data_IF_766145587735
#
_entry.id   IF_766145587735
#
_cell.length_a   1.000
_cell.length_b   1.000
_cell.length_c   1.000
_cell.angle_alpha   90.00
_cell.angle_beta   90.00
_cell.angle_gamma   90.00
#
_symmetry.space_group_name_H-M   'P 1'
#
loop_
_entity.id
_entity.type
_entity.pdbx_description
1 polymer ?
#
# COMPACT_ATOMS: atom_id res chain seq x y z
N UNK A 1 -25.97 3.87 -10.81
CA UNK A 1 -25.17 1.94 -11.24
C UNK A 1 -24.07 1.95 -9.86
N UNK A 2 -24.27 0.94 -9.20
CA UNK A 2 -23.36 0.41 -8.33
C UNK A 2 -21.72 -0.01 -9.26
N UNK A 3 -20.83 0.80 -8.55
CA UNK A 3 -19.32 0.56 -8.69
C UNK A 3 -18.90 0.29 -7.75
N UNK A 4 -17.81 -1.12 -7.77
CA UNK A 4 -16.25 -1.27 -6.48
C UNK A 4 -15.65 -1.18 -7.38
N UNK A 5 -14.96 -0.79 -6.25
CA UNK A 5 -13.52 -0.87 -6.22
C UNK A 5 -12.59 -1.98 -5.39
N UNK A 6 -11.60 -2.64 -5.62
CA UNK A 6 -11.07 -3.48 -4.81
C UNK A 6 -10.14 -3.77 -5.25
N UNK A 7 -8.99 -4.04 -3.89
CA UNK A 7 -7.42 -4.57 -4.20
C UNK A 7 -7.54 -6.09 -3.95
N UNK A 8 -7.18 -6.66 -4.62
CA UNK A 8 -6.69 -7.90 -4.46
C UNK A 8 -5.70 -8.63 -3.93
N UNK A 9 -5.74 -9.61 -2.84
CA UNK A 9 -4.67 -9.95 -1.73
C UNK A 9 -4.38 -10.90 -1.25
N UNK A 10 -3.29 -11.56 -0.96
CA UNK A 10 -3.30 -12.95 -0.45
C UNK A 10 -2.79 -13.13 0.98
N UNK A 11 -3.83 -13.60 2.22
CA UNK A 11 -3.64 -13.47 3.20
C UNK A 11 -3.37 -15.20 3.61
N UNK A 12 -2.97 -16.29 4.47
CA UNK A 12 -2.70 -17.22 4.80
C UNK A 12 -4.04 -17.52 6.39
N UNK A 13 -4.31 -18.62 6.95
CA UNK A 13 -5.14 -18.76 7.70
C UNK A 13 -4.87 -19.88 8.36
N UNK A 14 -3.64 -20.30 8.71
CA UNK A 14 -2.78 -22.12 9.58
C UNK A 14 -3.45 -22.20 10.58
N UNK A 15 -3.26 -21.46 11.59
CA UNK A 15 -3.98 -21.02 12.86
C UNK A 15 -4.80 -20.52 13.67
N UNK A 16 -4.99 -18.93 12.87
CA UNK A 16 -5.80 -18.21 13.08
C UNK A 16 -7.56 -18.36 12.68
N UNK A 17 -8.88 -18.34 13.41
CA UNK A 17 -9.70 -17.34 12.52
C UNK A 17 -9.72 -16.42 11.27
N UNK A 18 -9.41 -16.75 10.50
CA UNK A 18 -9.82 -15.39 9.73
C UNK A 18 -10.74 -14.29 9.70
N UNK A 19 -11.14 -13.51 9.19
CA UNK A 19 -12.12 -12.25 9.17
C UNK A 19 -12.75 -12.65 7.49
N UNK A 20 -14.19 -12.68 8.27
CA UNK A 20 -14.54 -13.54 6.64
C UNK A 20 -15.37 -12.31 6.34
N UNK A 21 -16.03 -11.61 6.74
CA UNK A 21 -16.17 -9.80 6.19
C UNK A 21 -16.28 -8.86 7.68
N UNK A 22 -15.76 -8.01 7.29
CA UNK A 22 -15.19 -6.98 8.37
C UNK A 22 -15.42 -5.21 7.95
N UNK A 23 -15.77 -4.31 8.71
CA UNK A 23 -15.99 -2.77 8.10
C UNK A 23 -14.94 -2.39 8.50
N UNK A 24 -14.09 -1.58 7.70
CA UNK A 24 -12.73 -0.88 8.63
C UNK A 24 -12.82 0.46 8.70
N UNK A 25 -13.58 1.39 7.58
CA UNK A 25 -13.88 3.18 7.87
C UNK A 25 -14.27 3.39 6.22
N UNK A 26 -14.91 4.55 6.76
CA UNK A 26 -15.48 5.36 5.62
C UNK A 26 -15.76 4.19 4.18
N UNK A 27 -16.53 3.42 4.36
CA UNK A 27 -17.52 2.15 3.34
C UNK A 27 -16.58 1.27 2.54
N UNK A 28 -15.33 1.37 3.63
CA UNK A 28 -14.39 0.00 3.29
C UNK A 28 -14.38 -0.77 3.77
N UNK A 29 -14.07 -2.16 3.39
CA UNK A 29 -14.50 -3.27 3.53
C UNK A 29 -13.28 -4.26 3.40
N UNK A 30 -12.90 -5.61 4.41
CA UNK A 30 -12.00 -6.45 4.25
C UNK A 30 -13.05 -7.98 3.95
N UNK A 31 -12.91 -8.86 2.64
CA UNK A 31 -13.69 -9.78 2.93
C UNK A 31 -12.97 -10.86 2.42
N UNK A 32 -13.58 -11.99 2.39
CA UNK A 32 -12.56 -13.48 1.52
C UNK A 32 -13.49 -13.62 0.41
N UNK A 33 -12.63 -13.73 -0.16
CA UNK A 33 -13.15 -14.03 -1.26
C UNK A 33 -13.95 -15.01 -2.18
N UNK A 34 -14.89 -14.92 -2.53
CA UNK A 34 -16.21 -15.80 -3.19
C UNK A 34 -15.35 -16.36 -4.20
N UNK A 35 -15.39 -17.50 -4.55
CA UNK A 35 -14.39 -18.31 -5.74
C UNK A 35 -15.52 -17.89 -6.89
N UNK A 36 -16.79 -17.63 -6.95
CA UNK A 36 -17.69 -17.54 -8.03
C UNK A 36 -17.44 -16.44 -8.53
N UNK A 37 -16.95 -15.32 -7.97
CA UNK A 37 -16.85 -13.83 -7.80
C UNK A 37 -15.04 -13.96 -8.83
N UNK A 38 -14.70 -14.64 -8.10
CA UNK A 38 -13.25 -14.32 -8.70
C UNK A 38 -12.63 -14.80 -10.09
N UNK A 39 -13.91 -16.17 -10.15
CA UNK A 39 -13.56 -16.64 -11.26
C UNK A 39 -14.01 -15.99 -12.57
N UNK A 40 -15.32 -15.38 -12.45
CA UNK A 40 -15.89 -14.09 -13.10
C UNK A 40 -14.99 -12.94 -13.42
N UNK A 41 -14.22 -12.66 -12.26
CA UNK A 41 -13.18 -11.61 -12.72
C UNK A 41 -12.22 -12.09 -13.65
N UNK A 42 -11.67 -13.29 -13.30
CA UNK A 42 -10.38 -13.74 -14.17
C UNK A 42 -10.69 -13.95 -15.33
N UNK A 43 -12.14 -14.56 -15.61
CA UNK A 43 -12.41 -14.50 -17.05
C UNK A 43 -12.33 -13.52 -18.20
N UNK A 44 -13.12 -12.16 -17.47
CA UNK A 44 -13.19 -11.17 -17.97
C UNK A 44 -12.06 -10.33 -17.99
N UNK A 45 -11.13 -11.16 -16.94
CA UNK A 45 -9.44 -9.81 -16.44
C UNK A 45 -8.54 -11.00 -16.75
N UNK A 46 -7.92 -11.66 -17.73
CA UNK A 46 -7.37 -12.70 -17.83
C UNK A 46 -5.85 -12.03 -17.52
N UNK A 47 -5.49 -11.07 -17.54
CA UNK A 47 -4.12 -10.81 -16.51
C UNK A 47 -4.19 -10.93 -14.98
N UNK A 48 -4.91 -10.97 -14.52
CA UNK A 48 -5.62 -11.36 -13.46
C UNK A 48 -5.08 -13.00 -12.70
N UNK A 49 -5.54 -13.60 -13.49
CA UNK A 49 -5.42 -15.05 -13.65
C UNK A 49 -3.78 -15.56 -13.76
N UNK A 50 -3.13 -14.71 -14.72
CA UNK A 50 -1.63 -14.79 -15.70
C UNK A 50 -0.91 -14.47 -14.26
N UNK A 51 -1.21 -13.49 -13.12
CA UNK A 51 -0.34 -13.06 -12.03
C UNK A 51 -0.31 -13.80 -11.25
N UNK A 52 -1.82 -14.47 -10.58
CA UNK A 52 -1.57 -16.07 -9.24
C UNK A 52 -0.79 -16.89 -10.24
N UNK A 53 -0.79 -17.32 -11.25
CA UNK A 53 -0.12 -18.40 -11.95
C UNK A 53 1.22 -17.70 -12.01
N UNK A 54 1.87 -17.07 -11.99
CA UNK A 54 3.04 -16.21 -11.79
C UNK A 54 3.85 -16.30 -10.00
N UNK A 55 2.36 -16.15 -9.67
CA UNK A 55 3.04 -15.90 -7.70
C UNK A 55 2.58 -17.27 -7.54
N UNK A 56 2.38 -18.34 -8.15
CA UNK A 56 2.57 -20.07 -7.39
C UNK A 56 1.97 -20.00 -6.42
N UNK A 57 2.33 -19.51 -5.38
CA UNK A 57 2.45 -20.17 -3.87
C UNK A 57 1.75 -18.70 -3.52
N UNK A 58 0.77 -17.96 -3.86
CA UNK A 58 -0.11 -16.66 -3.31
C UNK A 58 -1.20 -16.37 -3.96
N UNK A 59 -2.30 -17.34 -4.01
CA UNK A 59 -3.26 -17.39 -4.73
C UNK A 59 -4.59 -16.27 -3.77
N UNK A 60 -5.33 -15.05 -4.72
CA UNK A 60 -5.61 -14.23 -3.75
C UNK A 60 -6.75 -14.99 -2.49
N UNK A 61 -6.98 -14.63 -1.70
CA UNK A 61 -7.95 -15.25 -0.86
C UNK A 61 -8.86 -14.09 -0.39
N UNK A 62 -8.24 -13.11 -0.15
CA UNK A 62 -9.25 -11.49 0.54
C UNK A 62 -9.21 -10.30 -0.70
N UNK A 63 -9.78 -9.58 -0.55
CA UNK A 63 -9.95 -8.04 -1.37
C UNK A 63 -10.29 -7.07 0.08
N UNK A 64 -10.00 -6.21 0.13
CA UNK A 64 -9.96 -4.75 0.46
C UNK A 64 -11.09 -3.96 -0.53
N UNK A 65 -11.87 -3.94 -0.10
CA UNK A 65 -13.13 -3.30 -1.04
C UNK A 65 -13.95 -2.00 -0.40
N UNK A 66 -14.51 -0.69 -1.32
CA UNK A 66 -15.42 -0.24 -1.16
C UNK A 66 -17.05 -0.19 -2.12
N UNK A 67 -17.98 0.12 -2.44
CA UNK A 67 -18.89 0.56 -3.23
C UNK A 67 -19.26 1.91 -2.84
N UNK A 68 -19.62 2.15 -4.32
CA UNK A 68 -20.49 3.75 -4.86
C UNK A 68 -20.77 4.12 -6.05
N UNK A 69 -21.86 5.14 -6.02
CA UNK A 69 -22.37 5.00 -7.29
C UNK A 69 -21.74 5.68 -7.96
N UNK A 70 -22.02 5.29 -9.40
CA UNK A 70 -21.47 5.94 -10.63
C UNK A 70 -22.30 5.69 -12.12
N UNK A 71 -20.77 6.00 -13.49
CA UNK A 71 -21.44 5.56 -14.08
C UNK A 71 -20.09 4.91 -14.84
N UNK A 72 -20.07 3.87 -15.62
CA UNK A 72 -18.83 3.42 -16.44
C UNK A 72 -19.47 3.75 -17.83
N UNK A 73 -18.03 4.33 -17.96
CA UNK A 73 -17.37 5.14 -19.23
C UNK A 73 -17.84 4.31 -21.05
N UNK A 74 -17.78 4.62 -21.76
CA UNK A 74 -17.31 3.94 -23.21
C UNK A 74 -15.63 3.92 -23.55
N UNK A 75 -14.61 4.60 -22.41
CA UNK A 75 -13.65 3.69 -22.88
C UNK A 75 -13.40 3.20 -21.71
N UNK A 76 -12.56 2.02 -21.95
CA UNK A 76 -11.52 0.78 -20.88
C UNK A 76 -11.25 2.07 -19.79
N UNK A 77 -9.90 2.37 -20.37
CA UNK A 77 -8.80 3.42 -19.73
C UNK A 77 -9.53 4.25 -18.83
N UNK A 78 -11.21 4.82 -18.91
CA UNK A 78 -11.73 5.65 -17.91
C UNK A 78 -12.30 4.79 -17.07
N UNK A 79 -12.74 3.62 -16.81
CA UNK A 79 -12.55 2.89 -16.10
C UNK A 79 -11.94 2.21 -15.21
N UNK A 80 -10.75 2.28 -15.09
CA UNK A 80 -9.87 1.71 -14.54
C UNK A 80 -10.15 2.71 -13.07
N UNK A 81 -9.88 2.33 -12.30
CA UNK A 81 -9.43 2.69 -10.80
C UNK A 81 -8.45 3.53 -10.82
N UNK A 82 -8.67 5.02 -10.94
CA UNK A 82 -7.62 6.27 -10.43
C UNK A 82 -7.08 6.25 -9.28
N UNK A 83 -5.96 6.57 -8.96
CA UNK A 83 -5.15 7.26 -8.00
C UNK A 83 -6.34 7.58 -6.46
N UNK A 84 -7.33 8.09 -7.10
CA UNK A 84 -8.38 8.56 -5.83
C UNK A 84 -8.94 7.77 -5.56
N UNK A 85 -9.49 6.72 -6.19
CA UNK A 85 -10.07 5.47 -6.39
C UNK A 85 -9.63 4.97 -5.08
N UNK A 86 -8.37 4.71 -4.93
CA UNK A 86 -7.59 3.76 -4.73
C UNK A 86 -7.44 4.40 -3.18
N UNK A 87 -7.45 5.38 -3.29
CA UNK A 87 -6.94 6.47 -1.65
C UNK A 87 -7.38 5.18 -0.49
N UNK A 88 -8.67 5.34 -0.48
CA UNK A 88 -8.75 4.36 0.56
C UNK A 88 -8.79 3.22 0.82
N UNK A 89 -8.73 2.20 -0.14
CA UNK A 89 -8.13 0.82 0.26
C UNK A 89 -6.93 1.15 0.11
N UNK A 90 -5.95 2.37 -0.13
CA UNK A 90 -4.47 2.02 0.18
C UNK A 90 -4.35 2.04 1.41
N UNK A 91 -5.33 2.95 2.16
CA UNK A 91 -5.12 3.34 3.77
C UNK A 91 -5.70 1.99 4.37
N UNK A 92 -6.51 1.14 3.88
CA UNK A 92 -6.87 0.15 4.81
C UNK A 92 -5.47 -1.03 4.46
N UNK A 93 -4.47 -0.92 4.15
CA UNK A 93 -3.45 -1.44 3.63
C UNK A 93 -2.39 -1.30 4.69
N UNK A 94 -2.05 0.48 4.87
CA UNK A 94 -1.52 0.60 5.39
C UNK A 94 -2.00 -0.10 6.81
N UNK A 95 -2.99 0.21 7.72
CA UNK A 95 -3.59 -0.04 8.91
C UNK A 95 -3.31 -1.23 9.09
N UNK A 96 -3.86 -2.20 8.21
CA UNK A 96 -3.28 -3.86 8.10
C UNK A 96 -2.02 -4.21 8.12
N UNK A 97 -1.12 -3.16 8.30
CA UNK A 97 0.16 -3.45 8.25
C UNK A 97 0.69 -3.13 9.58
N UNK A 98 0.50 -1.89 10.61
CA UNK A 98 0.27 -1.09 11.59
C UNK A 98 0.12 -1.95 12.53
N UNK A 99 -1.33 -2.56 12.77
CA UNK A 99 -1.77 -3.19 13.14
C UNK A 99 -1.38 -5.29 13.54
N UNK A 100 -1.08 -5.79 12.42
CA UNK A 100 -0.23 -6.82 12.32
C UNK A 100 0.45 -7.14 10.73
N UNK A 101 1.56 -7.18 10.84
CA UNK A 101 2.53 -7.48 9.73
C UNK A 101 2.50 -8.71 8.81
N UNK A 102 1.52 -8.13 7.86
CA UNK A 102 1.23 -8.58 7.10
C UNK A 102 1.40 -8.42 5.38
N UNK A 103 1.80 -9.33 4.73
CA UNK A 103 2.72 -9.60 3.31
C UNK A 103 1.70 -8.89 2.06
N UNK A 104 0.70 -8.07 2.35
CA UNK A 104 -0.06 -7.27 1.51
C UNK A 104 0.34 -6.24 0.69
N UNK A 105 1.07 -6.01 -0.86
CA UNK A 105 1.65 -5.23 -1.25
C UNK A 105 0.70 -3.91 -1.33
N UNK A 106 1.56 -3.15 -1.37
CA UNK A 106 0.96 -1.65 -2.31
C UNK A 106 0.44 -1.56 -3.84
N UNK A 107 1.11 -1.96 -4.31
CA UNK A 107 1.00 -2.29 -5.72
C UNK A 107 0.04 -3.76 -5.93
N UNK A 108 -1.27 -4.11 -5.44
CA UNK A 108 -2.11 -4.76 -5.55
C UNK A 108 -2.61 -5.16 -6.56
N UNK A 109 -3.49 -6.19 -7.18
CA UNK A 109 -4.21 -6.64 -8.19
C UNK A 109 -5.08 -5.59 -7.94
N UNK A 110 -5.64 -4.37 -8.85
CA UNK A 110 -7.15 -3.26 -8.39
C UNK A 110 -7.87 -3.73 -9.98
N UNK A 111 -9.21 -4.23 -8.87
CA UNK A 111 -9.79 -4.23 -9.64
C UNK A 111 -11.41 -3.33 -9.90
N UNK A 112 -11.92 -2.92 -10.78
CA UNK A 112 -12.85 -1.83 -11.05
C UNK A 112 -14.28 -2.57 -11.49
N UNK A 113 -15.62 -2.62 -10.47
CA UNK A 113 -16.40 -3.16 -10.76
C UNK A 113 -17.62 -2.70 -11.29
N UNK A 114 -18.49 -3.21 -12.38
CA UNK A 114 -19.85 -2.01 -12.19
C UNK A 114 -20.83 -3.33 -12.46
N UNK A 115 -21.80 -2.97 -11.82
CA UNK A 115 -23.22 -3.78 -11.46
C UNK A 115 -24.32 -3.01 -11.89
N UNK A 116 -24.46 -3.62 -12.92
CA UNK A 116 -25.60 -3.63 -13.65
C UNK A 116 -26.99 -4.05 -13.49
N UNK A 117 -27.73 -3.47 -13.28
CA UNK A 117 -29.59 -3.79 -12.63
C UNK A 117 -29.84 -5.30 -13.57
N UNK A 118 -29.03 -5.11 -14.88
CA UNK A 118 -29.44 -6.27 -15.82
C UNK A 118 -28.57 -7.80 -15.49
N UNK A 119 -28.21 -8.26 -14.13
CA UNK A 119 -27.69 -9.29 -13.61
C UNK A 119 -26.10 -9.79 -13.52
N UNK A 120 -25.18 -9.16 -14.63
CA UNK A 120 -23.77 -9.37 -15.25
C UNK A 120 -23.02 -8.12 -14.64
N UNK A 121 -22.08 -8.21 -13.78
CA UNK A 121 -21.16 -7.41 -13.12
C UNK A 121 -19.76 -7.09 -14.45
N UNK A 122 -19.17 -6.15 -14.89
CA UNK A 122 -18.21 -5.67 -15.67
C UNK A 122 -16.91 -5.61 -15.29
N UNK A 123 -16.36 -6.44 -15.27
CA UNK A 123 -15.07 -5.89 -14.49
C UNK A 123 -14.05 -5.42 -15.16
N UNK A 124 -12.65 -4.33 -14.95
CA UNK A 124 -11.65 -3.96 -15.69
C UNK A 124 -10.21 -3.57 -14.01
N UNK A 125 -9.19 -4.18 -14.83
CA UNK A 125 -8.24 -4.04 -14.27
C UNK A 125 -7.08 -2.99 -14.66
N UNK A 126 -6.46 -2.33 -13.46
CA UNK A 126 -5.57 -0.81 -13.83
C UNK A 126 -4.32 -1.39 -14.13
N UNK A 127 -3.26 -2.24 -13.02
CA UNK A 127 -1.98 -2.65 -13.42
C UNK A 127 -1.90 -4.17 -12.35
N UNK A 128 -0.85 -5.01 -13.17
CA UNK A 128 -0.98 -5.92 -13.00
C UNK A 128 0.49 -6.76 -12.97
N UNK A 129 1.37 -5.45 -13.14
CA UNK A 129 3.13 -6.13 -13.58
C UNK A 129 3.69 -5.42 -12.94
N UNK A 130 3.62 -4.07 -12.96
CA UNK A 130 4.93 -3.78 -12.01
C UNK A 130 5.20 -4.10 -10.46
N UNK A 131 5.84 -4.81 -10.31
CA UNK A 131 6.41 -5.13 -8.50
C UNK A 131 5.50 -6.37 -7.93
N UNK A 132 6.26 -7.72 -8.52
CA UNK A 132 5.76 -8.94 -8.22
C UNK A 132 5.97 -9.18 -6.27
N UNK A 133 5.81 -8.29 -5.87
CA UNK A 133 6.27 -7.52 -4.29
C UNK A 133 4.87 -8.35 -3.24
N UNK A 134 5.16 -9.67 -3.07
CA UNK A 134 4.86 -10.18 -1.58
C UNK A 134 6.05 -9.63 -0.62
N UNK A 135 5.58 -9.35 0.48
CA UNK A 135 6.40 -8.72 1.23
C UNK A 135 6.24 -9.39 2.43
N UNK A 136 7.28 -10.62 2.33
CA UNK A 136 7.44 -11.81 3.19
C UNK A 136 8.39 -11.11 4.34
N UNK A 137 7.88 -11.91 5.09
CA UNK A 137 8.39 -11.70 6.49
C UNK A 137 9.28 -12.31 6.67
N UNK A 138 10.29 -12.53 7.20
CA UNK A 138 11.52 -13.53 6.86
C UNK A 138 11.68 -14.20 8.20
N UNK A 139 11.12 -13.80 9.33
CA UNK A 139 11.11 -14.58 10.50
C UNK A 139 9.80 -14.53 11.29
N UNK A 140 8.81 -14.43 10.17
CA UNK A 140 7.13 -14.40 11.01
C UNK A 140 6.72 -15.83 11.44
N UNK A 141 6.42 -15.68 12.58
CA UNK A 141 5.29 -17.05 13.01
C UNK A 141 4.34 -17.02 11.38
N UNK A 142 4.04 -18.23 11.23
CA UNK A 142 2.73 -18.84 10.07
C UNK A 142 1.81 -17.58 10.40
N UNK A 143 1.50 -17.60 11.88
CA UNK A 143 -0.30 -16.46 11.78
C UNK A 143 0.10 -15.25 11.69
N UNK A 144 1.18 -14.58 10.98
CA UNK A 144 1.47 -13.42 11.06
C UNK A 144 1.10 -12.97 9.40
N UNK A 145 0.82 -13.28 8.84
CA UNK A 145 0.08 -13.09 7.32
C UNK A 145 -1.41 -13.13 7.66
N UNK A 146 -2.16 -13.41 8.30
CA UNK A 146 -3.45 -13.36 8.50
C UNK A 146 -4.28 -12.05 9.12
N UNK A 147 -5.25 -11.73 8.62
CA UNK A 147 -6.00 -10.68 9.37
C UNK A 147 -7.23 -11.46 10.01
N UNK A 148 -7.77 -10.63 11.19
CA UNK A 148 -8.68 -11.47 12.12
C UNK A 148 -9.51 -10.69 12.67
N UNK A 149 -11.00 -11.01 12.98
CA UNK A 149 -11.71 -9.68 13.43
C UNK A 149 -11.28 -8.76 14.59
N UNK A 150 -10.77 -9.29 15.22
CA UNK A 150 -10.07 -8.40 16.54
C UNK A 150 -9.31 -7.48 15.79
N UNK A 151 -8.23 -7.87 14.52
CA UNK A 151 -7.43 -7.19 13.58
C UNK A 151 -8.35 -5.55 13.39
N UNK A 152 -9.30 -6.33 12.48
CA UNK A 152 -10.48 -5.50 12.22
C UNK A 152 -11.14 -4.39 12.67
N UNK A 153 -11.31 -4.60 14.30
CA UNK A 153 -11.56 -3.82 14.96
C UNK A 153 -10.55 -2.61 15.36
N UNK A 154 -9.60 -2.74 15.59
CA UNK A 154 -8.29 -1.86 15.52
C UNK A 154 -7.90 -1.12 14.69
N UNK A 155 -8.17 -1.78 13.51
CA UNK A 155 -8.20 -0.96 12.11
C UNK A 155 -9.37 0.41 11.96
N UNK A 156 -10.28 -0.41 12.80
CA UNK A 156 -11.37 0.78 12.68
C UNK A 156 -11.07 1.69 13.50
N UNK A 157 -10.74 1.42 14.82
CA UNK A 157 -10.37 2.40 15.73
C UNK A 157 -9.59 3.39 15.38
N UNK A 158 -8.54 2.81 14.62
CA UNK A 158 -7.51 4.12 14.24
C UNK A 158 -7.56 4.63 12.84
N UNK A 159 -8.92 4.27 12.07
CA UNK A 159 -9.54 4.94 10.87
C UNK A 159 -8.87 6.37 10.84
N UNK A 160 -10.04 6.86 11.75
CA UNK A 160 -10.16 8.64 11.96
C UNK A 160 -8.35 9.38 12.42
N UNK A 161 -7.68 8.49 13.09
CA UNK A 161 -6.19 9.24 13.27
C UNK A 161 -5.16 8.69 12.36
N UNK A 162 -5.41 7.73 11.70
CA UNK A 162 -4.75 7.83 10.31
C UNK A 162 -5.58 9.53 9.40
N UNK A 163 -6.89 9.31 9.48
CA UNK A 163 -7.13 10.05 8.19
C UNK A 163 -6.65 11.58 8.72
N UNK A 164 -6.86 11.96 10.03
CA UNK A 164 -6.09 12.97 10.11
C UNK A 164 -4.88 13.49 10.07
N UNK A 165 -3.73 12.54 10.10
CA UNK A 165 -2.52 12.59 9.61
C UNK A 165 -2.50 12.65 8.34
N UNK A 166 -3.36 12.17 7.26
CA UNK A 166 -2.94 12.31 5.89
C UNK A 166 -3.88 13.40 5.52
N UNK A 167 -5.00 14.14 5.70
CA UNK A 167 -5.30 15.14 5.46
C UNK A 167 -4.30 16.47 5.24
N UNK A 168 -4.79 16.51 3.65
CA UNK A 168 -3.98 18.03 3.69
C UNK A 168 -3.67 19.52 4.21
N UNK A 169 -4.57 19.51 5.10
CA UNK A 169 -4.36 20.80 6.06
C UNK A 169 -3.62 20.13 7.37
N UNK A 170 -3.08 18.53 7.68
CA UNK A 170 -2.15 18.21 8.51
C UNK A 170 -1.17 17.63 7.96
N UNK A 171 -1.25 17.01 7.03
CA UNK A 171 0.16 16.35 6.33
C UNK A 171 1.59 17.38 6.14
N UNK A 172 1.46 18.64 6.10
CA UNK A 172 2.55 19.42 6.19
C UNK A 172 2.92 19.55 7.96
N UNK A 173 1.92 19.43 9.09
CA UNK A 173 2.34 19.51 10.33
C UNK A 173 3.05 18.25 10.66
N UNK A 174 2.50 17.07 9.83
CA UNK A 174 2.98 15.56 10.35
C UNK A 174 3.59 14.91 9.35
N UNK A 175 4.40 16.02 8.25
CA UNK A 175 4.87 14.93 7.39
C UNK A 175 5.85 14.55 7.19
N UNK A 176 6.43 14.16 8.51
CA UNK A 176 7.33 12.91 9.00
C UNK A 176 7.01 11.64 9.03
N UNK A 177 5.78 11.80 9.99
CA UNK A 177 4.98 10.64 10.19
C UNK A 177 4.52 9.89 8.51
N UNK A 178 3.65 11.17 7.96
CA UNK A 178 3.31 10.61 6.55
C UNK A 178 4.63 9.97 5.54
N UNK A 179 5.80 11.06 5.70
CA UNK A 179 6.93 9.99 4.90
C UNK A 179 7.44 8.59 5.79
N UNK A 180 7.68 8.38 6.60
CA UNK A 180 7.79 7.43 7.33
C UNK A 180 7.07 6.12 6.82
N UNK A 181 5.61 6.39 7.01
CA UNK A 181 4.54 5.36 5.94
C UNK A 181 4.89 5.15 4.77
N UNK A 182 4.95 6.18 4.17
CA UNK A 182 5.05 6.10 3.09
C UNK A 182 6.50 5.24 2.04
N UNK A 183 7.57 5.84 3.24
CA UNK A 183 9.02 4.80 2.60
C UNK A 183 8.69 3.55 3.24
N UNK A 184 8.03 3.16 4.29
CA UNK A 184 8.22 2.03 4.57
C UNK A 184 7.38 1.15 3.73
N UNK A 185 6.28 1.54 3.34
CA UNK A 185 5.68 1.48 2.12
C UNK A 185 6.61 0.96 0.69
N UNK A 186 7.22 1.70 0.33
CA UNK A 186 8.04 1.64 -0.59
C UNK A 186 8.99 0.62 -0.60
N UNK A 187 9.56 0.29 0.92
CA UNK A 187 10.44 -0.27 1.23
C UNK A 187 10.01 -1.79 0.95
N UNK A 188 8.53 -2.07 1.68
CA UNK A 188 8.11 -3.30 1.99
C UNK A 188 7.56 -3.68 0.13
N UNK A 189 7.55 -3.04 -0.80
CA UNK A 189 7.43 -3.01 -2.11
C UNK A 189 8.67 -3.46 -3.15
N UNK A 190 9.33 -3.52 -2.33
CA UNK A 190 10.83 -3.80 -3.08
C UNK A 190 11.65 -5.45 -2.80
N UNK A 191 11.57 -6.05 -3.51
CA UNK A 191 12.19 -7.58 -3.42
C UNK A 191 13.46 -7.57 -3.11
N UNK A 192 14.32 -6.66 -3.66
CA UNK A 192 15.89 -7.06 -3.54
C UNK A 192 16.37 -6.11 -1.98
N UNK A 193 16.51 -6.78 -1.48
CA UNK A 193 17.16 -6.87 0.20
C UNK A 193 17.85 -5.50 0.08
N UNK A 194 19.20 -5.66 -0.79
CA UNK A 194 19.95 -4.80 -0.63
C UNK A 194 19.66 -2.99 -1.02
N UNK A 195 18.17 -3.03 -1.70
CA UNK A 195 17.69 -1.99 -2.18
C UNK A 195 16.38 -1.72 -1.08
N UNK A 196 15.63 -2.41 -0.37
CA UNK A 196 14.63 -2.35 0.53
C UNK A 196 15.18 -1.58 1.79
N UNK A 197 16.37 -1.98 2.32
CA UNK A 197 17.17 -1.84 3.70
C UNK A 197 17.20 -0.72 3.25
N UNK A 198 17.91 0.48 2.44
CA UNK A 198 18.65 1.95 2.41
C UNK A 198 16.73 2.71 2.74
N UNK A 199 15.61 1.88 2.22
CA UNK A 199 14.44 2.72 2.03
C UNK A 199 14.04 2.75 3.58
N UNK A 200 14.13 1.10 4.07
CA UNK A 200 13.44 1.37 5.78
C UNK A 200 14.45 2.27 6.26
N UNK A 201 16.11 2.26 6.25
CA UNK A 201 16.40 3.21 6.81
C UNK A 201 16.00 4.99 6.63
N UNK A 202 15.61 4.56 6.07
CA UNK A 202 14.84 6.61 5.42
C UNK A 202 13.95 6.72 6.40
N UNK A 203 12.64 5.45 6.38
CA UNK A 203 11.45 5.41 6.70
C UNK A 203 11.91 5.48 8.33
N UNK A 204 12.88 5.16 8.92
CA UNK A 204 13.18 5.27 10.47
C UNK A 204 13.83 6.70 10.76
N UNK A 205 14.77 6.87 9.89
CA UNK A 205 15.20 8.50 9.84
C UNK A 205 14.06 9.82 10.11
N UNK A 206 12.48 9.26 9.04
CA UNK A 206 11.71 10.28 8.80
C UNK A 206 11.40 9.93 9.88
N UNK A 207 11.05 9.04 11.24
CA UNK A 207 10.69 8.88 12.56
C UNK A 207 11.38 9.37 13.53
N UNK A 208 13.00 9.47 13.38
CA UNK A 208 13.91 9.59 14.58
C UNK A 208 14.36 11.02 14.17
N UNK A 209 13.99 11.91 13.30
CA UNK A 209 14.86 13.02 13.25
C UNK A 209 14.31 14.79 13.77
N UNK A 210 14.88 14.59 14.87
CA UNK A 210 14.82 15.42 15.98
C UNK A 210 15.65 17.04 15.60
N UNK A 211 15.90 17.17 13.77
CA UNK A 211 16.45 17.97 13.54
C UNK A 211 17.45 17.80 12.57
N UNK A 212 17.62 18.64 11.28
CA UNK A 212 18.40 18.50 10.27
C UNK A 212 19.94 18.00 10.67
N UNK A 213 20.23 19.02 11.37
CA UNK A 213 21.79 19.14 11.72
C UNK A 213 21.92 18.23 12.33
N UNK A 214 21.10 17.69 13.26
CA UNK A 214 21.77 16.79 14.51
C UNK A 214 21.67 15.41 13.77
N UNK A 215 20.25 15.15 12.38
CA UNK A 215 20.81 14.04 11.88
C UNK A 215 21.46 13.66 10.51
N UNK A 216 21.70 15.12 9.92
CA UNK A 216 23.15 14.92 8.99
C UNK A 216 24.48 14.76 9.99
N UNK A 217 24.59 14.86 11.05
CA UNK A 217 25.48 14.51 11.47
C UNK A 217 26.01 12.93 12.30
N UNK A 218 24.38 12.53 12.39
CA UNK A 218 24.28 10.77 12.91
C UNK A 218 24.66 10.35 11.67
N UNK A 219 24.26 10.50 10.26
CA UNK A 219 24.39 10.06 9.27
C UNK A 219 25.89 9.88 8.54
N UNK A 220 26.07 10.71 8.81
CA UNK A 220 27.87 11.13 8.75
C UNK A 220 28.61 10.36 9.10
N UNK A 221 28.23 9.98 10.33
CA UNK A 221 29.13 9.57 11.24
C UNK A 221 28.65 7.53 11.19
N UNK A 222 27.92 7.59 11.02
CA UNK A 222 27.35 6.17 11.16
C UNK A 222 27.29 5.24 10.60
N UNK A 223 26.64 5.84 9.27
CA UNK A 223 27.01 5.28 7.67
C UNK A 223 28.50 4.59 7.12
N UNK A 224 29.45 5.04 7.26
CA UNK A 224 30.69 4.77 7.30
C UNK A 224 30.81 3.76 8.24
N UNK A 225 30.92 3.45 9.48
CA UNK A 225 30.56 2.15 10.40
C UNK A 225 30.05 1.13 9.98
N UNK A 226 28.55 1.08 9.34
CA UNK A 226 27.96 -0.12 9.40
C UNK A 226 28.63 -0.21 7.89
N UNK A 227 28.81 0.40 6.63
CA UNK A 227 29.45 0.16 5.21
C UNK A 227 30.59 0.60 5.29
N UNK A 228 31.54 -0.31 5.29
CA UNK A 228 33.18 0.14 5.35
C UNK A 228 33.64 0.93 4.01
N UNK A 229 33.21 0.44 2.42
CA UNK A 229 33.52 1.24 1.60
C UNK A 229 32.88 2.53 1.27
N UNK A 230 31.95 2.70 1.95
CA UNK A 230 31.38 4.30 1.89
C UNK A 230 32.36 5.46 2.71
N UNK A 231 32.83 6.44 1.99
CA UNK A 231 33.10 7.47 2.84
C UNK A 231 32.86 8.62 3.80
N UNK A 232 32.99 9.33 4.42
CA UNK A 232 32.21 10.44 5.13
C UNK A 232 31.65 11.34 4.04
N UNK A 233 32.42 11.76 3.07
CA UNK A 233 32.12 12.46 2.25
C UNK A 233 30.87 11.64 1.22
N UNK A 234 31.07 10.34 1.06
CA UNK A 234 30.02 9.62 0.04
C UNK A 234 28.89 9.71 1.18
N UNK A 235 28.70 9.12 2.54
CA UNK A 235 27.63 9.51 3.65
C UNK A 235 27.18 10.68 3.01
N UNK A 236 27.63 11.94 3.30
CA UNK A 236 27.08 12.80 3.27
C UNK A 236 26.57 13.35 1.85
N UNK A 237 26.96 12.92 0.70
CA UNK A 237 26.50 12.91 -0.24
C UNK A 237 25.46 12.37 -0.70
N UNK A 238 25.22 11.24 0.07
CA UNK A 238 23.82 9.94 -0.09
C UNK A 238 22.95 11.16 0.68
N UNK A 239 23.47 11.34 2.19
CA UNK A 239 22.64 11.99 3.30
C UNK A 239 21.98 13.52 2.27
N UNK A 240 22.50 14.26 1.20
CA UNK A 240 22.41 15.44 0.57
C UNK A 240 21.28 15.27 -0.70
N UNK A 241 21.22 13.42 -1.22
CA UNK A 241 20.96 13.06 -2.77
C UNK A 241 19.42 12.50 -1.51
N UNK A 242 19.24 11.91 -0.69
CA UNK A 242 18.20 11.36 -0.02
C UNK A 242 17.07 12.66 0.75
N UNK A 243 17.70 13.67 1.32
CA UNK A 243 17.24 14.69 1.42
C UNK A 243 16.57 15.34 -0.07
N UNK A 244 17.22 15.47 -0.96
CA UNK A 244 17.27 15.80 -2.15
C UNK A 244 15.86 15.30 -2.84
N UNK A 245 16.15 13.97 -2.80
CA UNK A 245 14.25 13.13 -3.45
C UNK A 245 13.31 13.11 -2.35
N UNK A 246 13.63 13.79 -1.19
CA UNK A 246 12.70 13.96 -0.07
C UNK A 246 12.03 15.51 0.00
N UNK A 247 13.03 16.28 -0.51
CA UNK A 247 12.48 17.94 -1.40
C UNK A 247 11.90 17.41 -2.58
N UNK A 248 12.47 16.98 -3.39
CA UNK A 248 11.99 17.51 -4.44
C UNK A 248 10.46 16.18 -5.00
N UNK A 249 10.23 15.55 -4.30
CA UNK A 249 8.83 14.69 -4.61
C UNK A 249 8.23 15.85 -4.23
N UNK A 250 8.10 16.42 -2.83
CA UNK A 250 7.36 17.16 -2.26
C UNK A 250 6.94 18.53 -2.92
N UNK A 251 8.16 18.73 -3.63
CA UNK A 251 8.03 20.22 -4.35
C UNK A 251 7.06 20.04 -5.78
N UNK A 252 7.41 18.64 -6.62
CA UNK A 252 6.81 18.67 -7.73
C UNK A 252 5.60 18.51 -7.67
N UNK A 253 4.84 18.36 -6.65
CA UNK A 253 3.39 18.27 -6.66
C UNK A 253 2.69 19.62 -5.90
N UNK A 254 3.37 20.67 -5.93
CA UNK A 254 3.06 22.27 -5.71
C UNK A 254 2.93 22.84 -7.01
N UNK A 255 3.72 22.49 -8.02
CA UNK A 255 4.39 23.22 -9.52
C UNK A 255 3.00 22.79 -10.70
N UNK A 256 2.31 21.45 -10.12
CA UNK A 256 1.05 21.02 -11.09
C UNK A 256 -0.31 21.44 -10.46
N UNK A 257 -0.40 22.12 -9.33
CA UNK A 257 -2.06 22.44 -9.15
C UNK A 257 -2.23 23.65 -9.66
N UNK A 258 -3.16 23.87 -10.26
CA UNK A 258 -3.72 24.71 -11.23
C UNK A 258 -3.91 25.83 -10.19
N UNK A 259 -3.77 27.54 -10.05
CA UNK A 259 -3.65 28.35 -9.20
C UNK A 259 -5.37 28.62 -9.96
N UNK A 260 -5.84 28.07 -8.88
CA UNK A 260 -7.49 28.65 -9.02
C UNK A 260 -8.11 29.22 -7.44
#
# INVERSE_FOLDING_TARGET
MRIEVSALVHLQWWHEQPVENGHIGSGVFIRRLDSEWLDVVKSQCPKVEAREQIEFLSPYTYRFFYEFDGEEQQSVDLNLATHQDKQPILRAIILSRIVKPTSIGYDSVWIKSFYRTTAIAQHYHDQVINNLNLAFLIEGDEDWNTITDNDVAVMTELWDSLQFFLDDANEPKYRRIVRAIKFNEWAYAIYFPELSHPIIHAALESMICTGSRHNKAQIIQRLPQVVSFISKEQAEDIYRTCCGFKHRQCCRRHETAPKH
#
